data_IF_841661014915
#
_entry.id   IF_841661014915
#
_cell.length_a   1.000
_cell.length_b   1.000
_cell.length_c   1.000
_cell.angle_alpha   90.00
_cell.angle_beta   90.00
_cell.angle_gamma   90.00
#
_symmetry.space_group_name_H-M   'P 1'
#
loop_
_entity.id
_entity.type
_entity.pdbx_description
1 polymer ?
#
# COMPACT_ATOMS: atom_id res chain seq x y z
N UNK A 1 28.89 -9.33 11.28
CA UNK A 1 28.55 -9.31 10.32
C UNK A 1 27.12 -7.94 10.07
N UNK A 2 27.03 -7.64 9.00
CA UNK A 2 26.07 -6.40 8.81
C UNK A 2 24.77 -7.15 9.13
N UNK A 3 24.04 -6.52 9.90
CA UNK A 3 22.56 -7.27 10.34
C UNK A 3 21.50 -7.23 9.86
N UNK A 4 21.74 -6.26 8.11
CA UNK A 4 20.88 -5.72 7.66
C UNK A 4 20.40 -7.54 6.29
N UNK A 5 21.69 -7.75 6.32
CA UNK A 5 21.47 -8.99 5.51
C UNK A 5 21.03 -10.32 5.85
N UNK A 6 19.93 -10.45 6.45
CA UNK A 6 19.36 -11.24 7.34
C UNK A 6 18.26 -10.88 7.03
N UNK A 7 17.42 -9.66 6.78
CA UNK A 7 16.34 -9.52 6.17
C UNK A 7 16.13 -10.22 5.00
N UNK A 8 15.50 -10.84 4.85
CA UNK A 8 14.75 -11.40 3.62
C UNK A 8 15.09 -10.98 2.53
N UNK A 9 15.45 -11.56 1.43
CA UNK A 9 15.51 -10.33 0.00
C UNK A 9 14.26 -9.83 -0.56
N UNK A 10 13.23 -10.75 -0.11
CA UNK A 10 12.09 -10.16 -0.37
C UNK A 10 11.50 -9.07 -0.58
N UNK A 11 12.13 -8.51 0.56
CA UNK A 11 11.90 -6.84 0.88
C UNK A 11 13.18 -6.41 0.23
N UNK A 12 14.36 -6.55 -0.48
CA UNK A 12 14.74 -5.91 -1.10
C UNK A 12 13.99 -4.68 -2.05
N UNK A 13 15.02 -4.29 -2.56
CA UNK A 13 14.56 -3.02 -3.61
C UNK A 13 14.13 -3.52 -4.84
N UNK A 14 14.91 -5.01 -5.15
CA UNK A 14 14.48 -5.25 -6.58
C UNK A 14 13.21 -5.69 -6.85
N UNK A 15 12.82 -6.24 -5.86
CA UNK A 15 11.22 -6.86 -5.31
C UNK A 15 10.42 -5.63 -4.88
N UNK A 16 10.62 -4.85 -3.94
CA UNK A 16 10.13 -3.42 -3.87
C UNK A 16 9.18 -2.86 -5.37
N UNK A 17 10.44 -2.50 -5.87
CA UNK A 17 10.12 -1.68 -7.24
C UNK A 17 9.43 -2.46 -8.14
N UNK A 18 10.10 -3.88 -8.28
CA UNK A 18 9.11 -4.82 -9.15
C UNK A 18 7.22 -5.05 -8.93
N UNK A 19 7.27 -5.24 -7.78
CA UNK A 19 6.01 -4.99 -7.47
C UNK A 19 5.04 -3.56 -7.44
N UNK A 20 5.69 -2.32 -7.13
CA UNK A 20 5.40 -1.50 -7.59
C UNK A 20 4.96 -0.79 -9.24
N UNK A 21 5.87 -2.00 -10.62
CA UNK A 21 5.64 -2.06 -11.63
C UNK A 21 4.16 -2.51 -11.78
N UNK A 22 4.12 -3.83 -10.58
CA UNK A 22 2.73 -4.73 -10.80
C UNK A 22 1.72 -3.92 -10.14
N UNK A 23 1.77 -2.74 -9.09
CA UNK A 23 0.27 -1.95 -8.65
C UNK A 23 0.32 -1.09 -10.18
N UNK A 24 1.26 -0.81 -10.80
CA UNK A 24 0.90 0.43 -12.01
C UNK A 24 0.26 -0.26 -12.80
N UNK A 25 0.35 -1.82 -13.14
CA UNK A 25 -0.26 -2.29 -14.31
C UNK A 25 -1.35 -2.52 -14.33
N UNK A 26 -1.91 -3.06 -12.78
CA UNK A 26 -2.98 -3.18 -12.24
C UNK A 26 -3.85 -1.85 -12.41
N UNK A 27 -3.61 -0.57 -12.46
CA UNK A 27 -3.79 0.79 -12.41
C UNK A 27 -4.25 1.27 -13.45
N UNK A 28 -3.51 0.58 -14.90
CA UNK A 28 -3.13 1.48 -15.90
C UNK A 28 -4.49 0.41 -16.83
N UNK A 29 -4.81 -0.99 -16.72
CA UNK A 29 -5.12 -1.82 -17.34
C UNK A 29 -6.79 -1.52 -16.88
N UNK A 30 -7.15 -0.75 -15.64
CA UNK A 30 -8.36 -0.72 -15.01
C UNK A 30 -8.77 0.74 -15.57
N UNK A 31 -7.75 1.51 -15.98
CA UNK A 31 -7.57 3.08 -16.06
C UNK A 31 -8.36 3.05 -17.65
N UNK A 32 -7.68 2.48 -18.20
CA UNK A 32 -7.28 2.91 -19.49
C UNK A 32 -7.44 1.34 -21.14
N UNK A 33 -7.46 0.68 -20.02
CA UNK A 33 -8.04 -0.78 -20.93
C UNK A 33 -9.44 -0.77 -20.71
N UNK A 34 -9.82 -0.95 -21.82
CA UNK A 34 -11.81 -0.62 -22.04
C UNK A 34 -12.57 -1.71 -21.92
N UNK A 35 -11.87 -3.23 -22.27
CA UNK A 35 -12.85 -4.55 -22.43
C UNK A 35 -12.33 -4.83 -20.35
N UNK A 36 -11.21 -4.68 -20.19
CA UNK A 36 -10.75 -5.03 -18.59
C UNK A 36 -11.36 -4.18 -17.23
N UNK A 37 -11.39 -2.74 -17.93
CA UNK A 37 -12.08 -1.81 -17.17
C UNK A 37 -13.95 -2.68 -16.18
N UNK A 38 -14.08 -3.20 -16.64
CA UNK A 38 -15.90 -3.47 -16.86
C UNK A 38 -15.82 -4.66 -16.71
N UNK A 39 -14.92 -5.22 -16.24
CA UNK A 39 -15.19 -6.91 -15.32
C UNK A 39 -14.83 -7.35 -14.43
N UNK A 40 -15.35 -7.93 -13.60
CA UNK A 40 -15.08 -8.21 -12.42
C UNK A 40 -14.55 -9.49 -12.08
N UNK A 41 -13.20 -9.64 -12.54
CA UNK A 41 -12.12 -10.95 -12.43
C UNK A 41 -11.52 -10.75 -11.84
N UNK A 42 -10.78 -11.37 -10.98
CA UNK A 42 -9.54 -11.52 -10.38
C UNK A 42 -8.47 -12.14 -11.07
N UNK A 43 -7.47 -11.22 -11.64
CA UNK A 43 -6.61 -11.27 -12.81
C UNK A 43 -5.12 -11.63 -12.20
N UNK A 44 -4.57 -12.09 -12.70
CA UNK A 44 -3.13 -13.17 -12.33
C UNK A 44 -2.15 -11.65 -11.50
N UNK A 45 -2.48 -10.33 -12.08
CA UNK A 45 -1.67 -9.17 -11.66
C UNK A 45 -1.97 -8.25 -10.10
N UNK A 46 -3.39 -8.06 -10.44
CA UNK A 46 -4.47 -8.12 -9.30
C UNK A 46 -3.87 -9.19 -7.99
N UNK A 47 -3.50 -10.35 -8.02
CA UNK A 47 -3.16 -11.65 -7.67
C UNK A 47 -1.78 -11.16 -6.43
N UNK A 48 -0.92 -10.72 -7.77
CA UNK A 48 0.59 -10.86 -7.68
C UNK A 48 0.62 -8.88 -7.38
N UNK A 49 -0.10 -8.06 -7.42
CA UNK A 49 0.14 -6.80 -6.59
C UNK A 49 -0.56 -7.04 -4.98
N UNK A 50 -1.36 -8.12 -4.97
CA UNK A 50 -1.93 -7.96 -3.41
C UNK A 50 -1.17 -9.05 -2.54
N UNK A 51 -0.47 -9.83 -3.52
CA UNK A 51 0.23 -10.91 -2.63
C UNK A 51 1.86 -10.53 -1.82
N UNK A 52 2.23 -9.51 -2.16
CA UNK A 52 3.36 -8.76 -1.75
C UNK A 52 3.12 -7.59 -0.24
N UNK A 53 2.43 -7.14 -0.02
CA UNK A 53 1.91 -6.81 0.88
C UNK A 53 0.85 -7.58 2.09
N UNK A 54 0.17 -8.62 1.58
CA UNK A 54 -0.26 -9.38 2.38
C UNK A 54 1.01 -10.18 3.04
N UNK A 55 2.24 -10.80 2.24
CA UNK A 55 2.95 -11.74 2.90
C UNK A 55 3.46 -10.77 3.75
N UNK A 56 4.07 -9.30 4.06
CA UNK A 56 4.21 -7.88 4.41
C UNK A 56 3.74 -8.26 5.90
N UNK A 57 2.24 -8.12 5.79
CA UNK A 57 1.61 -8.20 6.79
C UNK A 57 1.55 -8.90 7.61
N UNK A 58 1.46 -10.30 7.31
CA UNK A 58 1.64 -11.58 7.84
C UNK A 58 3.21 -11.68 8.73
N UNK A 59 3.77 -11.64 8.05
CA UNK A 59 5.25 -11.50 8.69
C UNK A 59 5.20 -10.50 9.48
N UNK A 60 5.37 -9.33 9.31
CA UNK A 60 5.43 -8.21 10.52
C UNK A 60 4.56 -8.82 11.70
N UNK A 61 2.78 -9.42 12.01
CA UNK A 61 2.46 -10.00 12.81
C UNK A 61 3.09 -11.25 13.59
N UNK A 62 3.85 -12.32 12.34
CA UNK A 62 4.04 -12.64 13.30
C UNK A 62 5.92 -12.60 13.82
N UNK A 63 6.51 -12.09 13.17
CA UNK A 63 7.57 -11.55 13.81
C UNK A 63 7.12 -10.56 15.22
N UNK A 64 6.14 -9.85 15.43
CA UNK A 64 5.48 -9.08 16.70
C UNK A 64 4.88 -9.96 17.34
N UNK A 65 4.32 -11.31 17.24
CA UNK A 65 3.61 -12.44 17.77
C UNK A 65 4.91 -13.51 18.70
N UNK A 66 5.76 -13.46 17.82
CA UNK A 66 6.79 -14.51 18.27
C UNK A 66 7.59 -14.50 19.81
N UNK A 67 7.41 -13.17 20.10
CA UNK A 67 8.25 -12.35 21.06
C UNK A 67 9.96 -12.67 21.06
N UNK A 68 10.13 -12.58 19.62
CA UNK A 68 11.63 -13.03 19.77
C UNK A 68 12.57 -11.53 20.42
N UNK A 69 13.97 -12.11 20.53
CA UNK A 69 14.47 -11.06 21.18
C UNK A 69 15.33 -9.87 20.70
N UNK A 70 14.16 -8.78 21.49
CA UNK A 70 14.31 -7.45 20.14
C UNK A 70 16.02 -7.22 20.17
N UNK A 71 16.42 -7.85 19.00
CA UNK A 71 17.76 -7.19 18.68
C UNK A 71 17.71 -6.48 16.94
N UNK A 72 18.81 -6.06 16.86
CA UNK A 72 18.69 -5.53 15.28
C UNK A 72 18.03 -5.72 14.24
N UNK A 73 18.52 -7.00 13.94
CA UNK A 73 17.82 -7.52 12.69
C UNK A 73 16.48 -7.74 12.79
N UNK A 74 16.11 -7.90 13.89
CA UNK A 74 14.47 -7.84 13.92
C UNK A 74 13.83 -6.43 13.93
N UNK A 75 14.83 -5.62 14.19
CA UNK A 75 14.05 -3.90 14.09
C UNK A 75 13.99 -3.60 12.75
N UNK A 76 15.24 -4.12 11.71
CA UNK A 76 15.30 -4.02 10.40
C UNK A 76 14.33 -4.57 10.21
N UNK A 77 13.85 -6.20 10.26
CA UNK A 77 13.10 -6.77 9.27
C UNK A 77 11.66 -6.20 9.68
N UNK A 78 10.98 -5.71 10.60
CA UNK A 78 9.99 -5.26 11.29
C UNK A 78 9.56 -3.89 10.72
N UNK A 79 11.01 -3.09 10.29
CA UNK A 79 11.28 -1.31 9.26
C UNK A 79 10.51 -1.76 7.73
N UNK A 80 11.61 -3.00 7.23
CA UNK A 80 11.17 -3.24 5.94
C UNK A 80 9.76 -3.93 5.33
N UNK A 81 9.11 -4.25 6.39
CA UNK A 81 7.69 -5.14 6.33
C UNK A 81 6.88 -3.91 6.52
N UNK A 82 6.97 -3.41 7.53
CA UNK A 82 6.19 -1.75 7.70
C UNK A 82 6.02 -1.12 6.94
N UNK A 83 7.07 -0.34 5.88
CA UNK A 83 7.51 0.24 4.70
C UNK A 83 6.50 -0.03 3.94
N UNK A 84 6.77 -1.46 3.42
CA UNK A 84 5.67 -2.51 2.10
C UNK A 84 4.31 -2.10 2.30
N UNK A 85 4.02 -2.75 3.63
CA UNK A 85 2.58 -1.97 4.65
C UNK A 85 2.11 -0.79 4.35
N UNK A 86 2.78 0.26 4.35
CA UNK A 86 2.08 1.69 4.66
C UNK A 86 2.36 2.04 3.02
N UNK A 87 3.07 1.90 2.28
CA UNK A 87 3.15 1.78 0.55
C UNK A 87 1.84 1.23 0.29
N UNK A 88 1.78 -0.06 0.85
CA UNK A 88 0.07 -0.58 0.26
C UNK A 88 -0.87 -0.28 0.84
N UNK A 89 -1.31 0.39 2.16
CA UNK A 89 -2.11 1.55 2.67
C UNK A 89 -2.12 2.33 1.64
N UNK A 90 -1.28 3.28 1.50
CA UNK A 90 -1.60 4.53 0.29
C UNK A 90 -2.06 4.21 -1.29
N UNK A 91 -1.55 2.86 -1.64
CA UNK A 91 -1.83 2.29 -3.18
C UNK A 91 -3.08 1.52 -3.20
N UNK A 92 -3.36 0.70 -2.07
CA UNK A 92 -4.61 0.32 -1.92
C UNK A 92 -6.23 1.01 -1.80
N UNK A 93 -5.86 2.11 -0.58
CA UNK A 93 -7.05 2.83 -0.63
C UNK A 93 -6.84 3.85 -2.31
N UNK A 94 -6.45 4.00 -3.10
CA UNK A 94 -6.84 4.21 -4.27
C UNK A 94 -6.78 3.54 -5.00
N UNK A 95 -6.88 2.24 -4.96
CA UNK A 95 -7.12 0.96 -5.91
C UNK A 95 -8.57 0.71 -5.45
N UNK A 96 -9.02 0.91 -3.98
CA UNK A 96 -10.25 0.41 -3.47
C UNK A 96 -11.00 1.40 -4.15
N UNK A 97 -10.93 2.59 -3.52
CA UNK A 97 -11.52 4.00 -4.20
C UNK A 97 -11.98 3.69 -5.75
N UNK A 98 -10.75 3.55 -6.87
CA UNK A 98 -10.95 3.50 -8.62
C UNK A 98 -11.77 2.32 -8.64
N UNK A 99 -12.17 1.03 -8.58
CA UNK A 99 -12.98 -0.16 -8.15
C UNK A 99 -14.34 0.14 -7.62
N UNK A 100 -15.00 0.49 -6.69
CA UNK A 100 -15.78 1.21 -5.90
C UNK A 100 -16.85 2.54 -6.89
N UNK A 101 -15.71 2.81 -7.72
CA UNK A 101 -16.82 3.69 -8.66
C UNK A 101 -17.06 2.64 -9.75
N UNK A 102 -16.63 1.63 -10.46
CA UNK A 102 -16.43 0.41 -11.13
C UNK A 102 -17.83 -0.50 -11.36
N UNK A 103 -18.05 -0.84 -9.71
CA UNK A 103 -18.72 -1.48 -9.37
C UNK A 103 -18.34 -3.36 -9.22
N UNK A 104 -17.27 -3.24 -9.33
CA UNK A 104 -16.70 -4.55 -9.70
C UNK A 104 -16.34 -5.53 -8.17
N UNK A 105 -16.99 -5.66 -7.46
CA UNK A 105 -17.31 -6.45 -6.17
C UNK A 105 -16.34 -6.74 -5.50
N UNK A 106 -15.87 -8.10 -6.52
CA UNK A 106 -14.71 -9.19 -6.57
C UNK A 106 -13.50 -8.34 -6.13
N UNK A 107 -13.09 -7.63 -7.55
CA UNK A 107 -11.81 -6.54 -7.18
C UNK A 107 -11.78 -6.40 -5.99
N UNK A 108 -12.65 -5.25 -5.63
CA UNK A 108 -13.27 -4.75 -4.24
C UNK A 108 -12.54 -5.40 -3.00
N UNK A 109 -13.41 -6.60 -2.71
CA UNK A 109 -13.25 -7.47 -1.74
C UNK A 109 -12.06 -7.54 -1.49
N UNK A 110 -10.88 -8.24 -2.79
CA UNK A 110 -9.95 -8.91 -2.58
C UNK A 110 -8.94 -7.54 -2.03
N UNK A 111 -9.28 -6.07 -2.59
CA UNK A 111 -8.43 -5.32 -1.92
C UNK A 111 -8.77 -4.67 -0.45
N UNK A 112 -10.04 -4.68 -0.10
CA UNK A 112 -10.25 -4.56 1.30
C UNK A 112 -9.52 -5.52 2.40
N UNK A 113 -9.97 -7.10 1.71
CA UNK A 113 -9.45 -8.23 2.37
C UNK A 113 -7.67 -7.96 3.18
N UNK A 114 -6.88 -7.46 2.05
CA UNK A 114 -5.33 -7.21 2.25
C UNK A 114 -5.03 -5.73 3.23
N UNK A 115 -6.34 -5.05 2.66
CA UNK A 115 -6.53 -3.54 3.92
C UNK A 115 -6.46 -3.66 5.15
N UNK A 116 -7.22 -4.32 5.17
CA UNK A 116 -7.68 -5.05 6.53
C UNK A 116 -6.68 -5.83 7.15
N UNK A 117 -6.29 -6.61 6.31
CA UNK A 117 -5.25 -7.42 6.95
C UNK A 117 -3.49 -6.66 6.98
N UNK A 118 -3.33 -5.49 6.75
CA UNK A 118 -2.46 -4.98 6.70
C UNK A 118 -2.59 -3.64 7.88
N UNK A 119 -4.24 -3.65 8.43
CA UNK A 119 -4.16 -2.65 9.45
C UNK A 119 -4.40 -3.49 10.64
N UNK A 120 -4.49 -4.88 10.86
CA UNK A 120 -4.40 -5.69 12.05
C UNK A 120 -3.44 -5.88 12.87
N UNK A 121 -2.03 -5.55 12.75
CA UNK A 121 -0.78 -5.58 13.27
C UNK A 121 -1.02 -3.90 14.38
N UNK A 122 -1.99 -2.84 13.63
CA UNK A 122 -1.92 -1.48 13.88
C UNK A 122 -2.66 -1.68 15.50
N UNK A 123 -4.07 -2.44 15.32
CA UNK A 123 -4.68 -2.46 15.81
C UNK A 123 -4.45 -3.20 17.27
N UNK A 124 -3.83 -4.49 16.83
CA UNK A 124 -3.51 -4.92 17.92
C UNK A 124 -2.42 -4.71 18.94
N UNK A 125 -1.27 -4.08 17.98
CA UNK A 125 -0.17 -2.99 18.65
C UNK A 125 -1.00 -2.11 20.26
N UNK A 126 -2.00 -1.16 19.43
CA UNK A 126 -3.14 -0.55 20.54
C UNK A 126 -3.75 -0.88 21.44
N UNK A 127 -4.18 -2.16 20.86
CA UNK A 127 -5.12 -2.94 22.40
C UNK A 127 -4.19 -3.51 23.65
N UNK A 128 -3.38 -4.11 23.12
CA UNK A 128 -2.48 -5.17 23.63
C UNK A 128 -1.26 -4.47 24.62
N UNK A 129 -0.77 -3.19 23.85
CA UNK A 129 0.45 -2.27 24.65
C UNK A 129 -0.11 -2.01 25.83
N UNK A 130 -0.33 -3.06 27.02
CA UNK A 130 -0.19 -2.87 28.20
C UNK A 130 1.15 -2.47 28.70
N UNK A 131 0.81 -0.80 29.30
CA UNK A 131 2.35 0.02 29.93
C UNK A 131 3.36 -1.46 30.71
N UNK A 132 2.64 -2.04 31.45
CA UNK A 132 3.22 -2.90 32.58
C UNK A 132 3.97 -4.17 31.95
N UNK A 133 3.77 -4.95 30.85
CA UNK A 133 4.18 -5.86 30.02
C UNK A 133 5.69 -5.90 29.64
N UNK A 134 6.42 -7.37 30.41
CA UNK A 134 7.83 -7.36 30.94
C UNK A 134 9.05 -7.38 30.17
N UNK A 135 8.06 -7.40 28.37
CA UNK A 135 9.31 -6.87 27.12
C UNK A 135 10.00 -5.74 27.06
N UNK A 136 9.32 -4.79 27.89
CA UNK A 136 9.73 -3.19 27.69
C UNK A 136 10.37 -2.66 29.27
N UNK A 137 11.45 -3.76 29.92
CA UNK A 137 12.10 -4.13 31.13
C UNK A 137 13.47 -3.68 31.20
N UNK A 138 14.84 -3.23 30.44
CA UNK A 138 16.02 -3.81 29.92
C UNK A 138 17.01 -2.50 29.30
N UNK A 139 17.37 -1.77 29.47
CA UNK A 139 18.23 -0.80 29.29
C UNK A 139 18.50 -0.13 28.80
N UNK A 140 19.22 0.70 28.26
CA UNK A 140 19.49 2.12 27.62
C UNK A 140 19.63 2.25 26.02
N UNK A 141 19.49 0.97 25.43
CA UNK A 141 19.29 1.06 23.64
C UNK A 141 17.85 0.32 23.93
N UNK A 142 16.82 0.73 24.99
CA UNK A 142 15.76 0.12 24.90
C UNK A 142 14.78 1.66 25.26
N UNK A 143 15.15 2.51 25.36
CA UNK A 143 14.59 4.00 24.89
C UNK A 143 14.18 4.26 24.33
N UNK A 144 15.31 4.45 22.97
CA UNK A 144 15.50 4.42 21.64
C UNK A 144 14.62 3.31 20.64
N UNK A 145 14.97 2.34 20.96
CA UNK A 145 13.53 1.30 20.75
C UNK A 145 12.33 1.73 20.89
N UNK A 146 12.05 1.87 22.25
CA UNK A 146 10.72 2.50 23.24
C UNK A 146 10.34 3.53 22.50
N UNK A 147 11.04 4.35 22.20
CA UNK A 147 10.58 5.82 21.49
C UNK A 147 10.05 5.20 19.90
N UNK A 148 11.47 4.54 19.34
CA UNK A 148 10.98 4.51 17.80
C UNK A 148 9.84 3.47 17.66
N UNK A 149 9.55 2.33 18.95
CA UNK A 149 8.56 1.53 18.58
C UNK A 149 7.18 2.37 18.94
N UNK A 150 7.02 3.39 19.73
CA UNK A 150 5.84 4.24 19.94
C UNK A 150 5.79 4.84 18.95
N UNK A 151 6.52 5.61 18.12
CA UNK A 151 6.45 6.47 16.46
C UNK A 151 5.32 5.20 15.60
N UNK A 152 6.39 4.02 15.33
CA UNK A 152 5.58 3.33 14.43
C UNK A 152 3.79 2.66 15.22
N UNK A 153 3.70 2.74 16.48
CA UNK A 153 2.93 2.60 16.90
C UNK A 153 1.81 3.61 16.76
N UNK A 154 1.82 5.29 17.01
CA UNK A 154 1.40 6.29 16.25
C UNK A 154 0.87 6.33 15.50
N UNK A 155 1.56 6.36 14.52
CA UNK A 155 1.83 6.36 13.13
C UNK A 155 0.55 5.20 12.64
N UNK A 156 0.63 3.90 13.24
CA UNK A 156 -0.30 2.61 13.20
C UNK A 156 -1.61 3.31 13.38
N UNK A 157 -1.45 3.20 14.42
CA UNK A 157 -2.74 4.17 14.92
C UNK A 157 -3.34 5.43 14.19
N UNK A 158 -2.82 6.25 13.95
CA UNK A 158 -3.59 7.27 12.85
C UNK A 158 -3.59 6.69 11.73
N UNK A 159 -3.16 6.71 10.87
CA UNK A 159 -3.39 5.67 9.62
C UNK A 159 -5.21 4.28 10.02
N UNK A 160 -4.80 4.04 11.13
CA UNK A 160 -5.77 3.11 11.10
C UNK A 160 -7.36 3.51 11.30
N UNK A 161 -6.56 4.92 12.09
CA UNK A 161 -8.52 5.91 12.43
C UNK A 161 -8.36 6.55 10.91
N UNK A 162 -7.69 6.75 10.37
CA UNK A 162 -7.93 7.94 9.33
C UNK A 162 -8.80 6.71 8.22
N UNK A 163 -8.45 5.51 7.94
CA UNK A 163 -8.44 4.72 7.10
C UNK A 163 -9.86 4.04 7.22
N UNK A 164 -10.39 3.44 8.62
CA UNK A 164 -11.76 3.34 9.16
C UNK A 164 -12.92 4.68 8.73
N UNK A 165 -12.21 5.42 9.18
CA UNK A 165 -13.07 7.06 8.57
C UNK A 165 -13.12 7.02 7.34
N UNK A 166 -12.08 6.52 6.06
CA UNK A 166 -12.58 6.46 4.85
C UNK A 166 -13.18 5.48 4.12
N UNK A 167 -13.41 4.28 5.29
CA UNK A 167 -13.86 2.95 4.60
C UNK A 167 -15.67 3.26 5.22
N UNK A 168 -15.92 3.80 6.09
CA UNK A 168 -17.03 4.19 6.44
C UNK A 168 -17.40 5.24 5.85
N UNK A 169 -16.81 6.35 5.58
CA UNK A 169 -16.79 7.44 4.27
C UNK A 169 -17.36 7.02 2.66
N UNK A 170 -16.64 5.65 2.23
CA UNK A 170 -16.55 5.40 1.09
C UNK A 170 -17.11 3.99 0.71
N UNK A 171 -17.35 3.09 1.49
CA UNK A 171 -18.06 1.71 1.56
C UNK A 171 -19.43 2.10 2.60
N UNK A 172 -18.91 2.22 3.79
CA UNK A 172 -20.72 2.50 4.63
C UNK A 172 -21.58 3.28 4.30
N UNK A 173 -20.93 4.35 4.71
CA UNK A 173 -21.99 5.58 3.64
C UNK A 173 -22.63 5.67 2.61
N UNK A 174 -21.74 5.36 1.10
CA UNK A 174 -22.78 5.12 0.15
C UNK A 174 -23.17 3.91 -0.32
N UNK A 175 -23.04 2.53 0.66
CA UNK A 175 -23.85 1.71 0.58
C UNK A 175 -25.32 1.68 1.60
N UNK A 176 -25.21 2.23 2.53
CA UNK A 176 -26.13 3.13 3.25
C UNK A 176 -27.00 3.53 2.82
N UNK A 177 -26.21 5.16 2.06
CA UNK A 177 -27.11 5.98 1.67
C UNK A 177 -27.39 5.67 0.47
N UNK A 178 -27.36 4.83 -0.50
CA UNK A 178 -28.30 3.56 -1.62
C UNK A 178 -29.36 3.15 -1.62
N UNK A 179 -29.15 2.33 -0.01
CA UNK A 179 -30.59 1.76 0.40
C UNK A 179 -31.82 2.63 1.11
N UNK A 180 -31.20 3.82 1.21
CA UNK A 180 -32.61 4.55 1.96
C UNK A 180 -32.61 5.84 0.53
N UNK A 181 -31.79 6.10 -0.41
CA UNK A 181 -32.32 7.15 -0.56
C UNK A 181 -32.00 6.60 -2.56
N UNK A 182 -32.99 5.56 -3.34
CA UNK A 182 -33.48 5.51 -4.82
C UNK A 182 -33.79 6.78 -5.17
N UNK A 183 -32.90 7.94 -6.50
CA UNK A 183 -33.40 8.72 -6.76
C UNK A 183 -32.18 9.53 -7.13
N UNK A 184 -30.98 9.43 -6.60
CA UNK A 184 -29.95 10.31 -7.29
C UNK A 184 -29.66 10.12 -8.85
N UNK A 185 -29.11 11.42 -9.36
CA UNK A 185 -28.59 11.71 -10.56
C UNK A 185 -27.06 10.85 -10.47
N UNK A 186 -26.86 10.97 -11.88
CA UNK A 186 -24.68 10.46 -11.97
C UNK A 186 -24.10 11.15 -11.53
N UNK A 187 -24.49 12.71 -11.87
CA UNK A 187 -23.54 13.64 -11.39
C UNK A 187 -23.21 13.81 -9.62
N UNK A 188 -24.31 13.34 -9.12
CA UNK A 188 -24.16 13.61 -7.70
C UNK A 188 -23.10 12.73 -7.13
N UNK A 189 -23.21 11.55 -7.43
CA UNK A 189 -22.14 10.55 -7.60
C UNK A 189 -21.20 10.36 -7.96
N UNK A 190 -20.78 11.40 -9.05
CA UNK A 190 -19.25 11.70 -9.26
C UNK A 190 -19.03 12.91 -8.27
N UNK A 191 -19.61 13.77 -8.34
CA UNK A 191 -19.07 14.59 -7.16
C UNK A 191 -18.89 13.87 -5.72
N UNK A 192 -19.65 13.45 -5.18
CA UNK A 192 -19.45 12.82 -3.42
C UNK A 192 -18.17 11.85 -3.83
N UNK A 193 -17.94 11.14 -5.12
CA UNK A 193 -16.79 10.51 -5.54
C UNK A 193 -15.17 11.55 -5.61
N UNK A 194 -15.68 12.31 -6.06
CA UNK A 194 -14.27 13.14 -6.04
C UNK A 194 -13.81 14.17 -5.36
N UNK A 195 -14.84 14.46 -4.00
CA UNK A 195 -14.68 15.20 -2.70
C UNK A 195 -14.52 14.52 -2.31
N UNK A 196 -14.74 13.15 -1.73
CA UNK A 196 -14.37 11.55 -1.00
C UNK A 196 -12.84 11.43 -1.93
N UNK A 197 -12.57 11.22 -2.95
CA UNK A 197 -10.97 11.06 -3.48
C UNK A 197 -10.08 12.60 -3.22
N UNK A 198 -10.46 13.55 -2.72
CA UNK A 198 -10.02 15.35 -2.75
C UNK A 198 -9.73 14.60 -1.18
N UNK A 199 -10.57 14.63 -0.49
CA UNK A 199 -10.28 14.30 0.86
C UNK A 199 -9.28 13.23 1.48
N UNK A 200 -9.81 12.17 1.02
CA UNK A 200 -8.25 10.83 1.22
C UNK A 200 -7.11 11.45 0.71
N UNK A 201 -7.12 11.70 -0.19
CA UNK A 201 -5.71 12.25 -0.86
C UNK A 201 -5.29 13.43 0.22
N UNK A 202 -5.84 14.08 0.79
CA UNK A 202 -5.47 15.37 1.45
C UNK A 202 -5.58 14.77 2.56
N UNK A 203 -5.84 13.93 3.16
CA UNK A 203 -5.67 13.37 4.95
C UNK A 203 -4.21 12.72 4.52
N UNK A 204 -4.29 11.77 3.38
CA UNK A 204 -2.99 10.71 3.34
C UNK A 204 -1.77 11.66 2.91
N UNK A 205 -1.86 12.77 2.29
CA UNK A 205 -0.67 13.70 2.02
C UNK A 205 -0.38 14.85 3.47
N UNK A 206 -1.59 15.15 3.97
CA UNK A 206 -1.60 15.84 5.40
C UNK A 206 -0.52 15.24 6.05
N UNK A 207 -1.08 13.40 6.21
CA UNK A 207 -0.39 12.65 7.36
C UNK A 207 1.04 12.08 7.28
N UNK A 208 1.46 12.18 5.52
CA UNK A 208 3.10 12.10 5.13
C UNK A 208 3.43 13.46 5.37
N UNK A 209 2.61 14.65 5.07
CA UNK A 209 3.42 15.70 5.60
C UNK A 209 3.76 15.64 7.10
N UNK A 210 2.98 15.31 7.65
CA UNK A 210 3.16 15.56 9.38
C UNK A 210 4.11 14.28 9.66
N UNK A 211 3.91 13.08 8.77
CA UNK A 211 5.30 12.70 9.41
C UNK A 211 6.82 12.83 8.90
N UNK A 212 6.69 13.59 7.83
CA UNK A 212 8.04 14.27 7.72
C UNK A 212 8.53 15.36 8.64
N UNK A 213 7.44 15.97 8.78
CA UNK A 213 7.94 17.01 10.08
C UNK A 213 7.85 16.66 11.52
N UNK A 214 7.07 15.85 11.53
CA UNK A 214 7.45 14.92 13.05
C UNK A 214 8.76 13.85 13.05
N UNK A 215 9.01 13.66 12.34
CA UNK A 215 10.51 12.85 12.32
C UNK A 215 11.05 13.92 12.24
N UNK A 216 11.35 15.08 11.76
CA UNK A 216 12.27 16.20 11.79
C UNK A 216 12.17 16.71 12.70
N UNK A 217 11.46 16.93 14.00
CA UNK A 217 11.33 17.53 15.10
C UNK A 217 12.62 17.03 15.33
N UNK A 218 13.84 17.67 16.24
CA UNK A 218 15.11 16.82 16.46
C UNK A 218 14.62 15.92 17.77
N UNK A 219 14.44 14.50 17.69
CA UNK A 219 15.47 13.87 18.66
C UNK A 219 16.64 14.88 18.83
N UNK A 220 17.63 14.82 20.14
CA UNK A 220 18.69 15.47 19.88
C UNK A 220 19.72 14.70 19.75
N UNK A 221 19.44 13.35 18.94
CA UNK A 221 20.86 12.72 18.64
C UNK A 221 20.69 12.32 16.96
N UNK A 222 19.56 12.77 16.47
CA UNK A 222 19.20 12.59 14.62
C UNK A 222 20.38 13.70 13.65
N UNK A 223 21.74 14.14 14.02
CA UNK A 223 22.42 14.99 12.96
C UNK A 223 22.79 14.25 12.01
N UNK A 224 22.94 12.78 11.99
CA UNK A 224 23.54 11.78 11.00
C UNK A 224 22.71 11.53 9.72
N UNK A 225 23.13 11.82 9.01
CA UNK A 225 22.50 11.31 7.33
C UNK A 225 21.58 10.56 7.09
N UNK A 226 20.16 11.10 7.38
CA UNK A 226 19.07 10.22 6.94
C UNK A 226 18.75 10.16 5.07
N UNK A 227 19.45 9.26 4.72
CA UNK A 227 19.50 8.70 2.84
C UNK A 227 17.70 9.43 2.37
N UNK A 228 17.81 10.43 1.43
CA UNK A 228 16.27 10.30 0.57
C UNK A 228 15.59 8.90 0.49
N UNK A 229 16.27 7.58 0.77
CA UNK A 229 15.33 6.61 0.91
C UNK A 229 14.31 6.19 1.56
N UNK A 230 15.02 6.90 2.87
CA UNK A 230 14.66 7.03 4.30
C UNK A 230 13.49 7.81 4.23
N UNK A 231 13.52 9.17 3.32
CA UNK A 231 12.56 9.82 3.89
C UNK A 231 11.25 9.58 2.55
N UNK A 232 11.74 8.57 1.72
CA UNK A 232 10.63 7.79 0.98
C UNK A 232 10.08 6.59 1.51
N UNK A 233 10.25 6.10 2.62
CA UNK A 233 9.91 4.77 3.65
C UNK A 233 10.33 3.67 2.44
N UNK A 234 11.30 3.76 1.81
CA UNK A 234 11.83 2.32 0.81
C UNK A 234 12.35 0.94 1.90
N UNK A 235 11.82 0.02 1.68
CA UNK A 235 12.18 -0.85 2.94
C UNK A 235 13.74 -0.91 3.09
N UNK A 236 14.49 -1.05 4.20
CA UNK A 236 16.02 -0.95 3.39
C UNK A 236 16.45 -2.18 4.21
N UNK A 237 17.29 -2.71 3.27
CA UNK A 237 17.63 -4.51 2.97
C UNK A 237 19.23 -4.44 2.86
N UNK A 238 20.32 -5.30 2.98
CA UNK A 238 21.19 -5.22 2.52
C UNK A 238 21.54 -6.12 1.46
N UNK A 239 20.12 -6.21 0.62
CA UNK A 239 20.34 -6.05 -0.91
C UNK A 239 20.16 -5.35 -1.64
N UNK A 240 20.92 -5.44 -2.67
CA UNK A 240 21.46 -4.69 -4.19
C UNK A 240 20.40 -4.52 -5.14
N UNK A 241 20.12 -3.97 -5.80
CA UNK A 241 19.97 -4.02 -7.43
C UNK A 241 20.92 -5.09 -8.15
N UNK A 242 22.13 -5.27 -7.73
CA UNK A 242 22.54 -6.22 -8.36
C UNK A 242 23.17 -7.47 -7.81
N UNK A 243 22.21 -8.08 -7.17
CA UNK A 243 21.82 -9.24 -6.89
C UNK A 243 20.94 -10.03 -7.30
N UNK A 244 21.44 -11.31 -8.23
CA UNK A 244 20.68 -11.57 -9.23
C UNK A 244 18.83 -11.77 -9.01
N UNK A 245 18.30 -11.84 -7.71
CA UNK A 245 17.36 -11.90 -7.42
C UNK A 245 16.17 -10.67 -7.34
N UNK A 246 17.23 -9.62 -6.94
CA UNK A 246 16.79 -8.18 -7.31
C UNK A 246 16.40 -7.88 -8.49
N UNK A 247 17.22 -8.12 -9.42
CA UNK A 247 17.15 -7.96 -10.95
C UNK A 247 16.39 -8.82 -11.38
N UNK A 248 15.64 -9.96 -11.03
CA UNK A 248 15.15 -10.35 -11.54
C UNK A 248 13.52 -10.18 -11.36
N UNK A 249 13.82 -9.85 -9.98
CA UNK A 249 12.39 -9.49 -9.67
C UNK A 249 11.80 -8.23 -10.14
N UNK A 250 12.90 -7.42 -10.38
CA UNK A 250 12.23 -6.23 -10.78
C UNK A 250 12.57 -5.99 -12.24
N UNK A 251 13.11 -6.90 -13.21
CA UNK A 251 12.65 -7.13 -14.60
C UNK A 251 10.88 -8.03 -14.84
N UNK A 252 10.84 -8.93 -14.02
CA UNK A 252 9.36 -8.92 -14.05
C UNK A 252 8.42 -8.23 -13.99
N UNK A 253 8.71 -7.44 -12.69
CA UNK A 253 7.61 -6.48 -12.49
C UNK A 253 7.62 -4.90 -13.53
N UNK A 254 8.33 -5.25 -14.22
CA UNK A 254 8.95 -4.15 -15.50
C UNK A 254 8.54 -4.84 -16.68
N UNK A 255 8.36 -5.86 -17.13
CA UNK A 255 8.18 -6.73 -18.52
C UNK A 255 6.32 -6.26 -17.86
N UNK A 256 5.43 -6.77 -16.68
CA UNK A 256 4.57 -6.85 -16.40
C UNK A 256 3.49 -5.46 -16.82
N UNK A 257 4.38 -4.67 -16.26
CA UNK A 257 3.99 -3.11 -16.75
C UNK A 257 4.26 -3.20 -18.64
N UNK A 258 5.01 -3.05 -18.90
CA UNK A 258 5.17 -3.07 -20.62
C UNK A 258 3.95 -3.63 -21.09
N UNK A 259 3.80 -5.18 -20.97
CA UNK A 259 2.57 -6.29 -21.82
C UNK A 259 1.74 -5.06 -21.56
N UNK A 260 1.08 -4.56 -19.80
CA UNK A 260 0.05 -4.23 -19.89
C UNK A 260 -0.43 -2.64 -20.52
N UNK A 261 0.76 -2.06 -20.84
CA UNK A 261 0.97 -0.74 -21.95
C UNK A 261 0.53 -1.25 -22.78
N UNK A 262 1.39 -1.99 -23.71
CA UNK A 262 0.78 -2.82 -24.92
C UNK A 262 -0.43 -3.40 -25.21
N UNK A 263 -1.09 -3.81 -24.09
CA UNK A 263 -2.23 -4.01 -24.20
C UNK A 263 -3.07 -3.77 -24.36
N UNK A 264 -3.38 -2.34 -23.21
CA UNK A 264 -3.57 -1.12 -23.22
C UNK A 264 -4.23 -0.44 -24.86
N UNK A 265 -2.87 -0.02 -25.10
CA UNK A 265 -2.76 0.38 -26.64
C UNK A 265 -3.65 -0.08 -27.49
N UNK A 266 -3.10 -1.52 -27.71
CA UNK A 266 -3.56 -3.02 -28.81
C UNK A 266 -5.47 -2.49 -28.69
N UNK A 267 -5.63 -2.73 -27.03
CA UNK A 267 -7.24 -2.50 -27.04
C UNK A 267 -7.67 -1.42 -27.53
N UNK A 268 -7.18 0.23 -27.43
CA UNK A 268 -7.72 0.60 -28.59
C UNK A 268 -7.78 1.27 -29.65
N UNK A 269 -6.80 0.38 -30.24
CA UNK A 269 -6.89 0.08 -31.45
C UNK A 269 -7.64 -0.14 -32.45
N UNK A 270 -8.35 -1.30 -31.79
CA UNK A 270 -9.03 -2.51 -32.26
C UNK A 270 -10.51 -1.76 -32.28
N UNK A 271 -10.74 -0.75 -31.58
CA UNK A 271 -12.05 -0.07 -32.11
C UNK A 271 -12.01 1.36 -33.08
N UNK A 272 -11.25 2.16 -33.33
CA UNK A 272 -11.20 2.19 -34.18
C UNK A 272 -12.20 2.09 -35.90
N UNK A 273 -13.26 2.07 -35.68
CA UNK A 273 -13.75 1.26 -36.70
C UNK A 273 -14.09 2.42 -37.92
N UNK A 274 -13.45 1.34 -39.96
CA UNK A 274 -13.95 1.66 -40.70
C UNK A 274 -14.89 2.76 -40.64
N UNK A 275 -14.20 4.19 -40.81
CA UNK A 275 -14.98 5.69 -40.90
C UNK A 275 -14.83 5.92 -42.42
N UNK A 276 -13.90 5.21 -43.13
CA UNK A 276 -13.35 5.71 -44.67
C UNK A 276 -13.70 4.59 -45.57
N UNK A 277 -15.18 4.01 -45.80
CA UNK A 277 -15.43 3.79 -46.97
C UNK A 277 -16.73 3.97 -47.28
N UNK A 278 -17.24 5.30 -47.57
CA UNK A 278 -18.36 5.38 -48.28
C UNK A 278 -17.79 5.21 -49.93
N UNK A 279 -18.51 4.63 -50.11
CA UNK A 279 -18.26 4.28 -51.47
C UNK A 279 -19.17 5.87 -52.56
N UNK A 280 -18.48 6.67 -52.92
CA UNK A 280 -18.80 7.31 -53.85
C UNK A 280 -19.12 6.82 -54.95
N UNK A 281 -20.84 7.14 -55.21
CA UNK A 281 -21.68 7.00 -55.89
C UNK A 281 -21.97 5.49 -56.59
#
# INVERSE_FOLDING_TARGET
MDPSTQVSSLYGPGAFFGWLCTILSVAISWTFNRHQKGQDTIDNDLIAALLFPSIAAINFQYDFWSGQKVDVAWLITVEATSAVRIWYLLFGHFLAHWISRIRCWKRSTCIYFVLVLCYLPDFYVLVWSDPGSSWLRTGAVESVIREHVSQLMFQAMSHSMLCLASFVGYVALPFFYRIRFRGRTASQDVAIGIVSLVMGHLSAVAMRVYFVFYNFYPSPFSWMDRSILQLLSIPQSGHSLKDLDQAVALSAGLLTLMLSIKHTIASRRSQKPLEEVVPER
#
